data_IF_559895330713
#
_entry.id   IF_559895330713
#
_cell.length_a   1.000
_cell.length_b   1.000
_cell.length_c   1.000
_cell.angle_alpha   90.00
_cell.angle_beta   90.00
_cell.angle_gamma   90.00
#
_symmetry.space_group_name_H-M   'P 1'
#
loop_
_entity.id
_entity.type
_entity.pdbx_description
1 polymer ?
#
# COMPACT_ATOMS: atom_id res chain seq x y z
N UNK A 1 -22.17 1.27 24.06
CA UNK A 1 -21.64 0.44 23.11
C UNK A 1 -20.12 0.18 24.21
N UNK A 2 -19.72 -1.01 24.19
CA UNK A 2 -17.93 -1.41 24.57
C UNK A 2 -16.88 -0.70 23.92
N UNK A 3 -16.12 0.10 24.52
CA UNK A 3 -15.12 0.59 23.69
C UNK A 3 -13.88 -0.64 23.70
N UNK A 4 -13.55 -1.17 22.58
CA UNK A 4 -12.44 -2.08 22.39
C UNK A 4 -11.27 -1.44 21.81
N UNK A 5 -10.12 -1.42 22.83
CA UNK A 5 -8.95 -1.35 22.68
C UNK A 5 -7.77 -1.86 21.82
N UNK A 6 -8.09 -1.56 20.21
CA UNK A 6 -7.36 -2.61 19.32
C UNK A 6 -5.63 -2.40 19.32
N UNK A 7 -5.23 -1.16 19.88
CA UNK A 7 -4.10 -1.03 20.28
C UNK A 7 -4.08 0.16 21.02
N UNK A 8 -2.77 -0.28 22.05
CA UNK A 8 -2.47 0.79 23.33
C UNK A 8 -1.10 0.60 23.57
N UNK A 9 -0.41 1.91 23.53
CA UNK A 9 0.85 2.19 23.84
C UNK A 9 2.29 1.84 22.70
N UNK A 10 1.69 1.82 21.59
CA UNK A 10 2.53 1.59 20.71
C UNK A 10 3.30 2.80 20.21
N UNK A 11 4.96 2.28 20.49
CA UNK A 11 5.72 3.38 19.70
C UNK A 11 6.33 2.74 18.74
N UNK A 12 6.23 2.99 17.53
CA UNK A 12 7.09 2.40 16.62
C UNK A 12 7.72 4.08 15.56
N UNK A 13 9.16 3.68 15.09
CA UNK A 13 10.09 4.07 14.05
C UNK A 13 10.34 3.59 12.99
N UNK A 14 10.13 3.95 11.96
CA UNK A 14 10.58 3.97 10.86
C UNK A 14 11.57 4.56 10.01
N UNK A 15 12.45 4.35 9.83
CA UNK A 15 14.12 5.01 9.25
C UNK A 15 13.65 4.98 7.60
N UNK A 16 14.04 6.00 7.08
CA UNK A 16 14.17 6.26 5.92
C UNK A 16 15.23 5.67 5.48
N UNK A 17 15.45 5.07 3.88
CA UNK A 17 16.26 4.30 3.18
C UNK A 17 15.91 2.37 3.31
N UNK A 18 15.00 2.47 4.69
CA UNK A 18 15.05 0.60 4.89
C UNK A 18 14.06 0.28 4.20
N UNK A 19 13.51 -0.59 4.51
CA UNK A 19 11.81 -1.78 4.39
C UNK A 19 12.06 -2.41 5.86
N UNK A 20 10.71 -1.88 6.92
CA UNK A 20 10.47 -2.45 7.69
C UNK A 20 9.12 -3.14 7.60
N UNK A 21 9.64 -4.61 8.09
CA UNK A 21 8.65 -5.48 8.48
C UNK A 21 8.16 -5.43 9.99
N UNK A 22 6.64 -5.44 9.59
CA UNK A 22 5.49 -5.50 10.62
C UNK A 22 5.00 -6.67 10.58
N UNK A 23 5.86 -7.94 11.49
CA UNK A 23 4.94 -8.88 11.66
C UNK A 23 4.40 -9.15 13.07
N UNK A 24 3.56 -10.44 12.96
CA UNK A 24 2.81 -10.34 14.04
C UNK A 24 1.79 -11.42 13.94
N UNK A 25 0.33 -11.80 14.72
CA UNK A 25 -0.77 -12.31 14.77
C UNK A 25 -1.44 -12.03 13.87
N UNK A 26 -2.45 -12.69 13.58
CA UNK A 26 -3.39 -12.43 13.18
C UNK A 26 -4.59 -11.29 14.19
N UNK A 27 -4.72 -9.79 13.90
CA UNK A 27 -5.63 -9.45 14.64
C UNK A 27 -4.51 -8.80 15.67
N UNK A 28 -3.47 -9.04 15.92
CA UNK A 28 -2.68 -8.12 16.43
C UNK A 28 -2.35 -6.57 16.35
N UNK A 29 -3.63 -6.45 15.28
CA UNK A 29 -3.56 -4.26 14.99
C UNK A 29 -2.55 -3.91 14.13
N UNK A 30 -1.71 -4.66 13.10
CA UNK A 30 -0.65 -4.30 12.35
C UNK A 30 -1.56 -3.38 11.07
N UNK A 31 -2.63 -4.31 10.36
CA UNK A 31 -3.40 -3.40 9.18
C UNK A 31 -3.97 -1.95 9.65
N UNK A 32 -4.87 -2.27 11.20
CA UNK A 32 -5.05 -0.51 11.57
C UNK A 32 -4.19 0.10 11.66
N UNK A 33 -2.52 0.10 12.64
CA UNK A 33 -1.00 0.80 12.35
C UNK A 33 -1.26 1.41 11.15
N UNK A 34 -1.19 0.25 10.15
CA UNK A 34 -0.84 1.21 8.77
C UNK A 34 -1.39 1.94 8.12
N UNK A 35 -3.41 1.75 8.40
CA UNK A 35 -4.31 2.43 8.14
C UNK A 35 -4.50 3.71 8.87
N UNK A 36 -3.78 3.84 10.08
CA UNK A 36 -3.98 4.97 11.49
C UNK A 36 -3.65 6.44 10.69
N UNK A 37 -1.92 5.52 10.33
CA UNK A 37 -0.57 6.58 9.30
C UNK A 37 -1.86 7.08 8.68
N UNK A 38 -2.36 6.91 7.48
CA UNK A 38 -3.02 7.52 7.19
C UNK A 38 -4.56 8.28 6.63
N UNK A 39 -4.86 8.35 8.01
CA UNK A 39 -6.07 8.69 8.44
C UNK A 39 -7.56 8.25 7.60
N UNK A 40 -7.67 6.49 7.37
CA UNK A 40 -7.94 5.52 6.78
C UNK A 40 -9.25 4.56 7.74
N UNK A 41 -9.04 5.03 9.40
CA UNK A 41 -10.50 4.07 9.84
C UNK A 41 -11.06 4.51 9.76
N UNK A 42 -11.44 3.71 10.12
CA UNK A 42 -13.91 3.69 10.37
C UNK A 42 -14.18 5.09 11.16
N UNK A 43 -15.20 5.80 10.64
CA UNK A 43 -15.39 6.80 11.68
C UNK A 43 -15.79 6.96 12.88
N UNK A 44 -15.81 5.43 13.33
CA UNK A 44 -16.12 4.95 14.71
C UNK A 44 -14.64 5.26 15.62
N UNK A 45 -13.78 4.80 14.84
CA UNK A 45 -12.47 4.69 15.18
C UNK A 45 -11.97 6.09 16.07
N UNK A 46 -11.11 5.64 17.08
CA UNK A 46 -10.40 6.93 18.32
C UNK A 46 -9.41 6.63 17.61
N UNK A 47 -8.69 7.55 17.14
CA UNK A 47 -6.42 7.83 17.32
C UNK A 47 -6.24 8.52 18.09
N UNK A 48 -5.37 8.39 19.14
CA UNK A 48 -4.85 9.15 20.12
C UNK A 48 -3.29 9.06 20.09
N UNK A 49 -2.42 9.56 20.57
CA UNK A 49 -0.91 9.72 20.01
C UNK A 49 -0.63 10.77 19.27
N UNK A 50 0.52 10.75 18.41
CA UNK A 50 1.42 11.49 17.51
C UNK A 50 1.48 10.53 16.23
N UNK A 51 1.91 10.80 14.99
CA UNK A 51 2.71 10.21 14.02
C UNK A 51 2.76 11.32 13.05
N UNK A 52 4.36 11.77 13.63
CA UNK A 52 4.99 12.37 12.78
C UNK A 52 5.62 11.95 11.30
N UNK A 53 5.32 12.61 10.83
CA UNK A 53 6.01 12.58 9.28
C UNK A 53 6.41 13.98 8.58
N UNK A 54 7.88 14.17 8.08
CA UNK A 54 8.90 15.37 8.06
C UNK A 54 8.81 16.25 8.73
N UNK A 55 8.71 16.49 10.17
CA UNK A 55 8.55 17.72 11.19
C UNK A 55 6.40 17.79 11.45
N UNK A 56 5.64 17.31 10.68
CA UNK A 56 3.97 17.14 10.89
C UNK A 56 3.21 16.37 11.39
N UNK A 57 2.33 16.18 12.36
CA UNK A 57 2.05 15.56 12.93
C UNK A 57 0.63 15.21 12.29
N UNK A 58 0.59 14.04 11.65
CA UNK A 58 -0.04 13.66 10.67
C UNK A 58 -1.61 13.03 11.03
N UNK A 59 -1.83 12.96 12.03
CA UNK A 59 -3.06 13.22 13.31
C UNK A 59 -3.61 14.24 13.12
N UNK A 60 -3.20 15.07 13.05
CA UNK A 60 -3.47 16.68 13.53
C UNK A 60 -3.34 17.49 12.68
N UNK A 61 -3.27 17.14 10.83
CA UNK A 61 -3.34 17.58 9.69
C UNK A 61 -5.11 17.54 9.41
N UNK A 62 -5.41 18.84 8.34
CA UNK A 62 -6.79 18.97 8.26
C UNK A 62 -6.75 17.88 7.06
N UNK A 63 -8.04 17.52 6.83
CA UNK A 63 -8.29 16.45 5.33
C UNK A 63 -7.88 16.88 4.25
N UNK A 64 -7.74 18.00 4.43
CA UNK A 64 -7.08 18.99 2.86
C UNK A 64 -5.39 18.68 2.55
N UNK A 65 -5.25 18.53 3.63
CA UNK A 65 -3.47 18.25 3.73
C UNK A 65 -3.27 16.49 3.73
N UNK A 66 -4.30 15.72 4.49
CA UNK A 66 -4.06 14.96 4.47
C UNK A 66 -4.57 14.06 3.03
N UNK A 67 -4.85 14.88 2.37
CA UNK A 67 -5.32 14.31 0.88
C UNK A 67 -4.25 14.50 -0.11
N UNK A 68 -3.25 15.42 0.23
CA UNK A 68 -1.81 15.61 -0.49
C UNK A 68 -0.77 15.24 0.25
N UNK A 69 -1.10 13.84 1.55
CA UNK A 69 0.13 13.15 1.66
C UNK A 69 -0.10 11.62 1.02
N UNK A 70 -1.45 11.57 0.98
CA UNK A 70 -2.28 10.12 0.80
C UNK A 70 -1.85 9.83 -0.87
N UNK A 71 -0.88 8.46 -1.19
CA UNK A 71 -1.24 8.27 -2.09
C UNK A 71 0.45 9.28 -3.28
N UNK A 72 0.57 10.18 -2.85
CA UNK A 72 1.79 10.93 -3.20
C UNK A 72 3.19 11.15 -2.39
N UNK A 73 3.03 11.41 -0.84
CA UNK A 73 3.84 11.16 -0.19
C UNK A 73 4.03 9.75 0.49
N UNK A 74 2.59 9.07 1.34
CA UNK A 74 2.41 7.66 1.63
C UNK A 74 1.50 7.23 0.84
N UNK A 75 1.58 6.20 0.46
CA UNK A 75 0.60 5.23 -0.19
C UNK A 75 0.84 4.02 -0.12
N UNK A 76 -0.85 3.46 0.20
CA UNK A 76 -1.00 2.35 0.99
C UNK A 76 -1.93 1.24 -0.61
N UNK A 77 -1.09 -0.07 0.00
CA UNK A 77 -1.28 -0.94 -0.75
C UNK A 77 -2.32 -2.29 0.03
N UNK A 78 -3.50 -1.89 -0.13
CA UNK A 78 -4.29 -2.73 1.07
C UNK A 78 -4.36 -4.43 0.79
N UNK A 79 -4.62 -5.02 1.93
CA UNK A 79 -4.82 -6.28 1.85
C UNK A 79 -5.67 -7.36 0.84
N UNK A 80 -6.98 -6.42 0.98
CA UNK A 80 -7.91 -7.02 0.22
C UNK A 80 -8.69 -6.48 -1.40
N UNK A 81 -7.95 -6.46 -2.47
CA UNK A 81 -8.00 -5.87 -3.52
C UNK A 81 -9.67 -5.72 -4.15
N UNK A 82 -10.21 -6.90 -4.03
CA UNK A 82 -11.92 -6.95 -4.10
C UNK A 82 -12.50 -5.59 -3.23
N UNK A 83 -12.45 -5.07 -2.10
CA UNK A 83 -12.73 -3.91 -1.56
C UNK A 83 -12.42 -2.74 -2.17
N UNK A 84 -11.02 -2.39 -2.68
CA UNK A 84 -10.07 -1.26 -2.63
C UNK A 84 -10.45 -1.02 -4.42
N UNK A 85 -11.11 -2.40 -5.12
CA UNK A 85 -11.13 -1.91 -6.69
C UNK A 85 -12.76 -1.70 -7.13
N UNK A 86 -13.11 -0.69 -7.87
CA UNK A 86 -14.64 -0.62 -8.20
C UNK A 86 -14.38 -1.43 -8.72
N UNK A 87 -15.52 -2.54 -8.89
CA UNK A 87 -15.85 -3.83 -9.99
C UNK A 87 -16.57 -2.69 -11.53
N UNK A 88 -17.64 -1.38 -11.49
CA UNK A 88 -17.95 -1.08 -12.39
C UNK A 88 -17.26 -0.09 -13.01
N UNK A 89 -16.31 -0.34 -12.92
CA UNK A 89 -14.55 1.22 -13.21
C UNK A 89 -13.89 -0.10 -14.18
N UNK A 90 -13.47 0.10 -15.31
CA UNK A 90 -12.03 -0.53 -16.22
C UNK A 90 -10.85 -0.27 -15.35
N UNK A 91 -10.10 -1.23 -15.39
CA UNK A 91 -8.64 -0.94 -14.55
C UNK A 91 -7.68 0.08 -14.37
N UNK A 92 -7.73 -0.07 -16.32
CA UNK A 92 -6.72 1.34 -16.48
C UNK A 92 -7.46 2.71 -16.27
N UNK A 93 -8.58 2.99 -16.07
CA UNK A 93 -9.21 4.42 -15.50
C UNK A 93 -8.97 4.20 -14.46
N UNK A 94 -8.98 3.05 -13.46
CA UNK A 94 -8.76 3.67 -11.91
C UNK A 94 -7.33 3.62 -11.56
N UNK A 95 -6.38 2.86 -12.19
CA UNK A 95 -5.38 2.79 -12.48
C UNK A 95 -4.77 4.72 -12.53
N UNK A 96 -5.33 4.95 -14.05
CA UNK A 96 -4.65 6.27 -14.46
C UNK A 96 -5.45 7.62 -13.44
N UNK A 97 -6.35 7.52 -12.47
CA UNK A 97 -6.89 8.08 -11.99
C UNK A 97 -5.79 8.97 -10.66
N UNK A 98 -5.46 7.81 -10.01
CA UNK A 98 -4.47 7.92 -8.72
C UNK A 98 -3.45 9.34 -9.32
N UNK A 99 -2.97 9.41 -10.55
CA UNK A 99 -2.04 10.34 -10.97
C UNK A 99 -3.07 11.69 -11.32
N UNK A 100 -4.07 11.63 -11.96
CA UNK A 100 -5.16 12.88 -12.16
C UNK A 100 -5.73 13.62 -10.95
N UNK A 101 -5.95 12.46 -9.62
CA UNK A 101 -6.45 13.31 -8.32
C UNK A 101 -5.46 14.30 -7.62
N UNK A 102 -4.70 13.82 -8.25
CA UNK A 102 -3.00 15.14 -7.55
C UNK A 102 -2.42 15.75 -8.61
N UNK A 103 -3.65 16.14 -9.83
CA UNK A 103 -3.18 17.20 -10.23
C UNK A 103 -2.37 16.76 -11.33
N UNK A 104 -2.07 15.45 -11.78
CA UNK A 104 -0.94 15.54 -13.39
C UNK A 104 -2.20 15.18 -14.20
N UNK A 105 -2.40 16.20 -15.35
CA UNK A 105 -3.31 16.50 -16.26
C UNK A 105 -2.84 15.96 -17.51
N UNK A 106 -1.45 15.14 -17.42
CA UNK A 106 -1.14 15.02 -18.58
C UNK A 106 -1.37 13.18 -18.81
N UNK A 107 -2.14 12.74 -19.97
CA UNK A 107 -2.83 11.82 -20.06
C UNK A 107 -2.19 10.58 -20.86
N UNK A 108 -0.86 11.12 -21.43
CA UNK A 108 -0.06 10.63 -21.98
C UNK A 108 0.87 9.90 -21.07
N UNK A 109 1.53 11.21 -20.47
CA UNK A 109 2.26 10.38 -19.21
C UNK A 109 1.20 9.26 -18.11
N UNK A 110 0.28 9.51 -18.43
CA UNK A 110 -0.64 8.76 -16.85
C UNK A 110 -0.90 7.35 -17.41
N UNK A 111 -1.23 7.37 -18.97
CA UNK A 111 -1.24 5.76 -19.93
C UNK A 111 0.14 5.38 -19.56
N UNK A 112 1.24 6.13 -19.99
CA UNK A 112 2.63 5.58 -19.79
C UNK A 112 3.19 4.76 -18.97
N UNK A 113 3.22 5.18 -17.78
CA UNK A 113 3.26 5.29 -16.32
C UNK A 113 2.24 3.66 -16.33
N UNK A 114 0.84 3.87 -16.23
CA UNK A 114 -0.01 2.62 -15.94
C UNK A 114 0.74 1.03 -16.65
N UNK A 115 0.72 1.26 -17.70
CA UNK A 115 1.77 0.39 -18.66
C UNK A 115 3.21 -0.06 -18.06
N UNK A 116 3.77 1.17 -17.99
CA UNK A 116 4.84 0.27 -16.82
C UNK A 116 4.91 -0.37 -15.88
N UNK A 117 4.54 0.30 -14.97
CA UNK A 117 3.57 -0.63 -13.53
C UNK A 117 2.91 -1.98 -13.81
N UNK A 118 1.76 -2.16 -14.86
CA UNK A 118 1.51 -3.32 -14.89
C UNK A 118 2.53 -3.82 -15.70
N UNK A 119 3.34 -4.16 -16.29
CA UNK A 119 4.34 -4.98 -16.80
C UNK A 119 5.99 -5.27 -15.97
N UNK A 120 5.96 -4.21 -14.55
CA UNK A 120 6.84 -3.98 -13.66
C UNK A 120 6.24 -5.40 -12.67
N UNK A 121 5.06 -4.94 -12.88
CA UNK A 121 3.80 -6.39 -11.99
C UNK A 121 3.47 -7.57 -12.87
N UNK A 122 4.14 -7.97 -13.78
CA UNK A 122 4.07 -9.38 -14.69
C UNK A 122 2.81 -9.18 -15.57
N UNK A 123 2.44 -7.69 -15.88
CA UNK A 123 1.55 -8.20 -16.91
C UNK A 123 1.54 -8.05 -18.64
N UNK A 124 1.97 -8.94 -19.19
CA UNK A 124 2.66 -8.88 -20.62
C UNK A 124 2.01 -8.14 -21.19
N UNK A 125 0.28 -8.24 -21.51
CA UNK A 125 -0.21 -7.04 -21.63
C UNK A 125 -1.37 -6.17 -21.27
N UNK A 126 -0.34 -4.87 -20.96
CA UNK A 126 -1.02 -4.09 -20.19
C UNK A 126 -2.61 -3.67 -20.62
N UNK A 127 -2.88 -3.63 -22.13
CA UNK A 127 -3.70 -3.01 -22.51
C UNK A 127 -5.28 -3.59 -22.26
N UNK A 128 -4.94 -5.06 -22.27
CA UNK A 128 -5.74 -5.81 -22.31
C UNK A 128 -6.68 -5.52 -20.61
N UNK A 129 -5.33 -5.64 -19.42
CA UNK A 129 -5.46 -5.40 -18.56
C UNK A 129 -6.52 -3.96 -18.22
N UNK A 130 -5.71 -3.05 -18.40
CA UNK A 130 -6.55 -1.79 -18.64
C UNK A 130 -7.93 -1.66 -19.06
N UNK A 131 -8.41 -2.64 -19.91
CA UNK A 131 -9.88 -2.94 -20.80
C UNK A 131 -10.56 -4.00 -19.54
N UNK A 132 -10.09 -4.83 -18.95
CA UNK A 132 -10.82 -4.94 -17.77
C UNK A 132 -11.65 -4.60 -16.78
N UNK A 133 -12.63 -5.15 -16.41
CA UNK A 133 -12.87 -5.46 -14.40
C UNK A 133 -12.18 -5.99 -13.55
N UNK A 134 -12.53 -5.87 -12.90
CA UNK A 134 -11.84 -6.43 -11.49
C UNK A 134 -12.47 -7.47 -11.55
N UNK A 135 -13.93 -7.99 -11.57
CA UNK A 135 -14.88 -9.24 -11.60
C UNK A 135 -13.85 -10.27 -13.06
N UNK A 136 -13.59 -9.93 -13.67
CA UNK A 136 -12.93 -10.56 -15.16
C UNK A 136 -11.23 -10.71 -14.36
N UNK A 137 -10.71 -10.54 -13.37
CA UNK A 137 -9.32 -10.65 -12.94
C UNK A 137 -9.52 -11.99 -12.30
N UNK A 138 -8.27 -12.82 -11.76
CA UNK A 138 -8.73 -13.78 -11.14
C UNK A 138 -7.64 -12.81 -9.49
N UNK A 139 -7.96 -13.56 -8.37
CA UNK A 139 -7.95 -12.73 -7.51
C UNK A 139 -6.20 -12.04 -7.33
N UNK A 140 -4.96 -13.28 -8.03
CA UNK A 140 -3.81 -12.96 -7.53
C UNK A 140 -3.82 -12.05 -8.83
N UNK A 141 -4.40 -11.77 -10.00
CA UNK A 141 -4.06 -10.53 -11.04
C UNK A 141 -5.16 -9.20 -10.47
N UNK A 142 -5.57 -9.06 -9.61
CA UNK A 142 -6.42 -7.99 -8.47
C UNK A 142 -5.11 -7.23 -7.67
N UNK A 143 -4.70 -8.59 -6.89
CA UNK A 143 -3.67 -8.54 -6.23
C UNK A 143 -2.51 -7.48 -7.15
N UNK A 144 -1.74 -7.61 -7.67
CA UNK A 144 -0.71 -7.49 -8.69
C UNK A 144 -1.24 -5.88 -8.85
N UNK A 145 -2.57 -5.85 -9.58
CA UNK A 145 -3.13 -4.54 -10.28
C UNK A 145 -3.37 -3.41 -8.80
N UNK A 146 -3.69 -4.11 -7.84
CA UNK A 146 -3.62 -2.86 -6.66
C UNK A 146 -2.24 -2.57 -6.14
N UNK A 147 -1.38 -3.61 -6.30
CA UNK A 147 0.12 -2.94 -5.88
C UNK A 147 0.64 -2.05 -6.87
N UNK A 148 0.36 -2.22 -8.69
CA UNK A 148 0.56 -1.28 -8.81
C UNK A 148 0.03 0.16 -8.83
N UNK A 149 -0.91 0.45 -8.55
CA UNK A 149 -1.97 1.11 -8.07
C UNK A 149 -1.61 2.19 -7.42
N UNK A 150 -0.92 1.59 -5.95
CA UNK A 150 -0.50 2.01 -4.71
C UNK A 150 1.19 2.39 -5.38
N UNK A 151 1.86 2.22 -6.43
CA UNK A 151 3.25 2.36 -6.34
C UNK A 151 3.24 3.61 -7.55
N UNK A 152 2.30 3.72 -8.25
CA UNK A 152 2.31 4.35 -9.60
C UNK A 152 2.13 5.70 -9.70
N UNK A 153 2.14 6.60 -8.53
CA UNK A 153 2.81 7.67 -8.20
C UNK A 153 3.98 7.82 -7.73
N UNK A 154 5.11 6.43 -7.93
CA UNK A 154 6.17 6.73 -7.11
C UNK A 154 6.29 7.07 -5.37
N UNK A 155 5.41 6.80 -4.82
CA UNK A 155 5.10 7.90 -3.38
C UNK A 155 6.62 7.92 -2.51
N UNK A 156 6.71 8.87 -1.63
CA UNK A 156 8.38 9.03 -0.89
C UNK A 156 8.01 7.39 0.04
N UNK A 157 6.86 7.16 0.06
CA UNK A 157 6.77 6.08 1.17
C UNK A 157 5.77 5.03 1.02
N UNK A 158 6.10 3.43 0.77
CA UNK A 158 4.71 2.74 1.01
C UNK A 158 4.69 1.83 2.12
N UNK A 159 3.01 1.44 2.25
CA UNK A 159 2.93 0.84 3.17
C UNK A 159 1.95 -0.75 2.43
N UNK A 160 2.65 -1.46 2.56
CA UNK A 160 2.04 -2.71 1.85
C UNK A 160 1.50 -3.78 2.64
N UNK A 161 0.47 -3.98 3.14
CA UNK A 161 -0.41 -4.62 3.79
C UNK A 161 -0.60 -6.30 2.99
N UNK A 162 -0.03 -6.95 3.42
CA UNK A 162 0.17 -8.28 2.54
C UNK A 162 0.01 -8.53 1.55
N UNK A 163 1.03 -8.22 0.57
CA UNK A 163 0.93 -7.87 -0.75
C UNK A 163 1.13 -8.83 -1.44
N UNK A 164 1.04 -10.07 -1.10
CA UNK A 164 1.53 -11.44 -1.45
C UNK A 164 0.10 -12.04 -1.31
N UNK A 165 -0.74 -12.02 -0.74
CA UNK A 165 -2.02 -12.35 -0.30
C UNK A 165 -2.27 -13.33 -2.12
N UNK A 166 -2.46 -14.75 -1.17
CA UNK A 166 -3.46 -15.60 -2.52
C UNK A 166 -2.80 -15.63 -3.33
N UNK A 167 -1.33 -15.37 -3.76
CA UNK A 167 -0.54 -15.47 -4.81
C UNK A 167 0.24 -16.66 -4.86
N UNK A 168 0.58 -17.77 -5.98
CA UNK A 168 1.89 -18.79 -5.77
C UNK A 168 2.58 -18.43 -5.34
N UNK A 169 3.79 -19.49 -5.64
CA UNK A 169 4.94 -19.41 -4.94
C UNK A 169 5.68 -18.63 -5.99
N UNK A 170 6.15 -18.73 -7.03
CA UNK A 170 6.26 -17.94 -8.87
C UNK A 170 5.84 -16.21 -8.53
N UNK A 171 4.63 -16.29 -8.78
CA UNK A 171 4.34 -14.91 -8.33
C UNK A 171 4.35 -14.23 -6.87
N UNK A 172 4.25 -14.72 -5.90
CA UNK A 172 5.26 -13.78 -5.10
C UNK A 172 6.30 -13.37 -4.71
N UNK A 173 7.33 -14.51 -5.59
CA UNK A 173 8.69 -14.20 -5.90
C UNK A 173 8.73 -12.75 -7.04
N UNK A 174 8.15 -13.02 -7.87
CA UNK A 174 8.22 -11.69 -8.31
C UNK A 174 7.77 -10.14 -7.98
N UNK A 175 6.62 -10.40 -7.06
CA UNK A 175 5.85 -9.59 -6.61
C UNK A 175 6.98 -8.63 -5.45
N UNK A 176 7.71 -9.47 -4.63
CA UNK A 176 8.62 -9.37 -4.06
C UNK A 176 10.36 -8.45 -4.93
N UNK A 177 10.62 -9.49 -5.96
CA UNK A 177 11.46 -8.33 -6.56
C UNK A 177 11.26 -7.00 -7.27
N UNK A 178 10.07 -7.18 -7.34
CA UNK A 178 9.17 -5.55 -7.82
C UNK A 178 9.20 -4.88 -6.81
N UNK A 179 9.06 -4.87 -5.25
CA UNK A 179 8.71 -4.35 -4.47
C UNK A 179 10.44 -3.68 -3.41
N UNK A 180 11.08 -5.14 -3.77
CA UNK A 180 13.02 -4.72 -3.46
C UNK A 180 12.87 -3.65 -4.37
N UNK A 181 13.08 -4.03 -6.07
CA UNK A 181 13.75 -3.05 -7.06
C UNK A 181 12.80 -1.64 -6.10
N UNK A 182 11.45 -1.08 -6.36
CA UNK A 182 10.63 0.27 -5.63
C UNK A 182 11.36 0.42 -4.74
N UNK A 183 11.81 -0.70 -3.71
CA UNK A 183 12.50 0.16 -1.95
C UNK A 183 13.97 0.89 -2.46
N UNK A 184 14.67 0.59 -3.45
CA UNK A 184 15.93 1.00 -3.54
C UNK A 184 16.22 2.29 -4.31
N UNK A 185 15.21 2.32 -5.70
CA UNK A 185 14.93 3.09 -6.82
C UNK A 185 13.91 4.18 -6.23
N UNK A 186 12.76 4.17 -6.29
CA UNK A 186 11.80 4.69 -6.26
C UNK A 186 10.96 5.67 -4.84
N UNK A 187 11.45 4.58 -3.64
CA UNK A 187 11.12 5.38 -2.47
C UNK A 187 11.80 5.62 -1.38
N UNK A 188 11.41 6.55 -0.25
CA UNK A 188 12.43 7.04 0.64
C UNK A 188 12.38 5.68 2.17
N UNK A 189 11.51 5.01 1.78
CA UNK A 189 11.00 3.76 2.92
C UNK A 189 9.88 2.75 2.53
N UNK A 190 9.96 1.78 3.10
CA UNK A 190 8.84 0.91 2.90
C UNK A 190 8.43 -0.09 4.24
N UNK A 191 6.94 0.23 4.45
CA UNK A 191 6.65 -0.51 5.42
C UNK A 191 5.88 -1.75 5.36
N UNK A 192 6.16 -2.98 5.46
CA UNK A 192 5.50 -4.34 5.11
C UNK A 192 4.66 -5.26 6.12
N UNK A 193 3.55 -5.16 6.19
CA UNK A 193 2.95 -5.79 7.17
C UNK A 193 2.92 -7.14 6.33
N UNK A 194 3.01 -8.01 7.32
CA UNK A 194 3.10 -9.68 6.62
C UNK A 194 3.04 -10.50 7.91
N UNK A 195 2.41 -11.54 7.67
CA UNK A 195 2.83 -13.04 8.28
C UNK A 195 4.03 -13.96 8.11
N UNK A 196 4.30 -13.42 6.84
CA UNK A 196 5.07 -14.14 5.74
C UNK A 196 6.71 -13.89 6.38
N UNK A 197 7.37 -14.40 7.49
CA UNK A 197 8.24 -14.45 7.85
C UNK A 197 9.92 -14.51 6.72
N UNK A 198 9.41 -16.07 6.10
CA UNK A 198 10.29 -15.75 4.97
C UNK A 198 10.07 -14.78 3.89
N UNK A 199 9.24 -14.37 3.83
CA UNK A 199 9.01 -13.15 3.05
C UNK A 199 9.70 -11.85 3.91
N UNK A 200 9.69 -11.43 4.82
CA UNK A 200 9.73 -10.41 5.85
C UNK A 200 11.48 -10.76 5.80
N UNK A 201 12.32 -12.05 5.55
CA UNK A 201 13.43 -12.35 5.79
C UNK A 201 14.08 -11.34 4.54
N UNK A 202 13.42 -11.77 3.33
CA UNK A 202 14.48 -11.30 1.92
C UNK A 202 14.14 -10.09 1.52
N UNK A 203 12.71 -9.47 2.42
CA UNK A 203 12.56 -8.02 1.86
C UNK A 203 12.85 -7.01 2.55
N UNK A 204 12.91 -7.42 3.75
CA UNK A 204 12.90 -6.45 4.94
C UNK A 204 14.52 -6.16 5.88
N UNK A 205 14.86 -5.10 6.20
CA UNK A 205 15.84 -4.74 6.70
C UNK A 205 15.98 -5.06 8.27
N UNK A 206 14.52 -4.25 8.16
CA UNK A 206 14.62 -4.63 9.60
C UNK A 206 13.32 -5.36 10.03
N UNK A 207 12.97 -5.83 11.15
CA UNK A 207 11.17 -6.35 11.84
C UNK A 207 11.38 -5.87 13.01
N UNK A 208 9.93 -5.49 13.09
CA UNK A 208 9.32 -4.81 14.17
C UNK A 208 7.97 -6.43 14.73
N UNK A 209 7.62 -6.71 16.05
CA UNK A 209 6.82 -7.40 15.89
C UNK A 209 5.99 -6.83 16.84
N UNK A 210 4.17 -6.60 16.57
CA UNK A 210 3.47 -6.77 17.04
C UNK A 210 2.33 -7.88 17.91
N UNK A 211 2.32 -7.77 19.30
CA UNK A 211 1.39 -8.86 19.78
C UNK A 211 0.64 -7.93 20.50
N UNK A 212 -0.18 -8.60 20.13
CA UNK A 212 -1.74 -8.04 21.13
C UNK A 212 -1.83 -6.49 21.20
N UNK A 213 -1.50 -5.97 20.57
CA UNK A 213 -1.63 -4.48 20.09
C UNK A 213 -0.78 -3.86 21.12
#
# INVERSE_FOLDING_TARGET
GETVHAMEGVNAYFPAGSVTGLIGESGSGKSLLGMSILGLLSGQAKVEGTCMYKGMDLYRLPEKEMQEIRGKEIALIPQNPTESLNPIRRIGKQLTECMTVHGNKDKELANSRRDEFLRRFGFADPDRISRAYSFQLSGGMNQRVISAMGLMNRPKWAIADEPTKGLDAILRRQVYQVLKEISETDTEGMIVITHDIALAGVLCDRLMVLYKG
#
